data_IF_965391581442
#
_entry.id   IF_965391581442
#
_cell.length_a   1.000
_cell.length_b   1.000
_cell.length_c   1.000
_cell.angle_alpha   90.00
_cell.angle_beta   90.00
_cell.angle_gamma   90.00
#
_symmetry.space_group_name_H-M   'P 1'
#
loop_
_entity.id
_entity.type
_entity.pdbx_description
1 polymer ?
#
# COMPACT_ATOMS: atom_id res chain seq x y z
N UNK A 1 2.93 15.19 -8.25
CA UNK A 1 2.66 16.53 -6.96
C UNK A 1 3.92 16.43 -5.92
N UNK A 2 4.02 17.40 -5.08
CA UNK A 2 4.88 17.48 -3.82
C UNK A 2 4.01 16.62 -2.22
N UNK A 3 4.86 15.33 -1.99
CA UNK A 3 4.78 14.63 -1.21
C UNK A 3 4.48 15.59 -0.13
N UNK A 4 3.97 15.37 1.36
CA UNK A 4 4.01 15.41 2.92
C UNK A 4 5.11 15.14 3.07
N UNK A 5 5.16 16.02 4.17
CA UNK A 5 6.89 15.73 4.59
C UNK A 5 6.78 14.13 5.61
N UNK A 6 5.27 13.75 6.41
CA UNK A 6 4.88 12.72 6.76
C UNK A 6 5.22 11.36 5.58
N UNK A 7 4.17 11.45 4.93
CA UNK A 7 4.55 10.84 3.37
C UNK A 7 5.66 10.12 3.46
N UNK A 8 6.91 11.13 2.92
CA UNK A 8 7.98 10.74 2.52
C UNK A 8 8.81 10.25 3.61
N UNK A 9 8.48 10.75 4.84
CA UNK A 9 8.60 10.02 6.02
C UNK A 9 8.58 8.41 6.10
N UNK A 10 6.93 7.87 6.41
CA UNK A 10 6.71 7.02 6.30
C UNK A 10 7.50 6.02 4.81
N UNK A 11 7.50 6.55 3.77
CA UNK A 11 7.73 5.79 2.50
C UNK A 11 9.54 5.93 2.60
N UNK A 12 10.49 6.33 3.39
CA UNK A 12 11.63 6.35 3.93
C UNK A 12 11.65 5.03 4.70
N UNK A 13 11.13 4.76 5.79
CA UNK A 13 10.40 4.39 6.94
C UNK A 13 10.49 2.03 6.43
N UNK A 14 9.76 2.86 4.78
CA UNK A 14 9.02 0.69 4.40
C UNK A 14 10.43 0.72 3.74
N UNK A 15 11.05 1.58 2.72
CA UNK A 15 11.92 1.29 2.11
C UNK A 15 13.56 0.86 2.64
N UNK A 16 13.62 1.46 4.39
CA UNK A 16 14.42 0.67 4.98
C UNK A 16 14.41 -0.56 5.40
N UNK A 17 12.77 -0.99 5.41
CA UNK A 17 12.54 -2.32 5.75
C UNK A 17 12.54 -3.62 4.66
N UNK A 18 12.72 -3.02 3.26
CA UNK A 18 12.58 -3.53 2.45
C UNK A 18 13.68 -3.86 1.56
N UNK A 19 14.10 -5.33 1.04
CA UNK A 19 15.11 -5.63 -0.43
C UNK A 19 14.50 -6.51 -1.19
N UNK A 20 15.32 -6.53 -2.27
CA UNK A 20 14.73 -7.64 -3.35
C UNK A 20 13.58 -6.95 -3.70
N UNK A 21 12.77 -7.94 -4.12
CA UNK A 21 11.66 -7.81 -5.34
C UNK A 21 10.40 -6.66 -4.27
N UNK A 22 10.51 -6.88 -3.09
CA UNK A 22 9.62 -6.26 -2.33
C UNK A 22 9.89 -4.69 -2.68
N UNK A 23 11.45 -3.90 -1.75
CA UNK A 23 12.11 -3.14 -2.54
C UNK A 23 12.04 -2.21 -4.11
N UNK A 24 12.10 -3.18 -4.69
CA UNK A 24 11.84 -2.85 -6.15
C UNK A 24 10.01 -2.12 -6.37
N UNK A 25 9.03 -3.27 -6.08
CA UNK A 25 8.20 -2.85 -5.78
C UNK A 25 7.78 -1.54 -5.41
N UNK A 26 8.02 -0.87 -4.40
CA UNK A 26 7.82 -0.09 -3.06
C UNK A 26 8.14 0.39 -3.89
N UNK A 27 9.52 1.17 -4.76
CA UNK A 27 9.74 2.46 -5.74
C UNK A 27 9.37 2.57 -6.46
N UNK A 28 8.37 1.39 -7.46
CA UNK A 28 7.75 1.60 -8.78
C UNK A 28 6.69 2.16 -8.04
N UNK A 29 5.92 1.93 -7.44
CA UNK A 29 4.51 2.87 -6.53
C UNK A 29 4.86 4.16 -6.16
N UNK A 30 5.71 4.03 -5.19
CA UNK A 30 6.08 5.41 -4.83
C UNK A 30 6.62 6.18 -5.52
N UNK A 31 7.19 6.01 -7.13
CA UNK A 31 6.93 6.88 -8.29
C UNK A 31 6.40 6.65 -9.22
N UNK A 32 5.30 6.32 -9.43
CA UNK A 32 4.55 6.12 -10.31
C UNK A 32 3.29 7.29 -10.24
N UNK A 33 3.13 7.64 -11.13
CA UNK A 33 2.19 8.99 -11.12
C UNK A 33 1.12 8.70 -10.96
N UNK A 34 0.24 7.93 -11.68
CA UNK A 34 -0.90 7.74 -11.37
C UNK A 34 -1.03 7.26 -10.33
N UNK A 35 -0.35 6.30 -9.81
CA UNK A 35 -0.61 5.46 -8.23
C UNK A 35 -0.52 7.01 -7.12
N UNK A 36 0.07 7.51 -7.43
CA UNK A 36 0.02 8.96 -6.53
C UNK A 36 -1.16 10.16 -6.85
N UNK A 37 -1.36 10.10 -8.08
CA UNK A 37 -2.85 10.77 -8.62
C UNK A 37 -4.16 10.69 -7.74
N UNK A 38 -4.10 8.79 -7.83
CA UNK A 38 -5.15 8.31 -7.21
C UNK A 38 -5.11 8.38 -5.88
N UNK A 39 -4.25 8.39 -5.28
CA UNK A 39 -3.93 8.27 -3.77
C UNK A 39 -4.25 9.68 -3.48
N UNK A 40 -3.76 10.60 -3.83
CA UNK A 40 -3.95 12.59 -3.44
C UNK A 40 -5.56 12.65 -3.68
N UNK A 41 -6.01 11.96 -4.95
CA UNK A 41 -7.33 12.37 -4.96
C UNK A 41 -8.42 11.67 -4.05
N UNK A 42 -8.29 10.28 -3.81
CA UNK A 42 -8.88 9.54 -3.05
C UNK A 42 -9.10 10.56 -1.20
N UNK A 43 -7.81 11.14 -0.93
CA UNK A 43 -7.80 12.17 -0.29
C UNK A 43 -8.76 13.32 0.06
N UNK A 44 -8.65 13.92 -1.60
CA UNK A 44 -9.80 14.85 -1.73
C UNK A 44 -11.03 14.40 -1.77
N UNK A 45 -11.56 13.58 -1.95
CA UNK A 45 -12.86 13.02 -2.40
C UNK A 45 -13.00 12.79 -0.37
N UNK A 46 -12.38 11.64 0.17
CA UNK A 46 -12.96 11.51 0.96
C UNK A 46 -12.86 12.59 2.56
N UNK A 47 -11.96 13.77 2.16
CA UNK A 47 -11.37 14.89 3.70
C UNK A 47 -12.22 16.32 2.64
N UNK A 48 -11.86 16.65 1.66
CA UNK A 48 -12.29 17.81 1.00
C UNK A 48 -13.95 17.80 0.91
N UNK A 49 -14.48 16.78 0.06
CA UNK A 49 -15.94 16.30 -0.16
C UNK A 49 -16.70 15.81 0.50
N UNK A 50 -16.25 15.02 1.31
CA UNK A 50 -17.12 14.19 2.18
C UNK A 50 -16.84 14.45 3.98
N UNK A 51 -15.74 15.16 4.12
CA UNK A 51 -15.94 15.79 5.89
C UNK A 51 -15.21 14.32 6.42
N UNK A 52 -14.22 13.53 5.90
CA UNK A 52 -14.31 12.04 6.63
C UNK A 52 -12.63 12.34 7.30
N UNK A 53 -11.90 11.68 7.78
CA UNK A 53 -10.39 11.85 8.48
C UNK A 53 -9.37 11.58 7.41
N UNK A 54 -9.21 10.44 6.37
CA UNK A 54 -8.42 10.68 6.10
C UNK A 54 -8.69 9.02 5.30
N UNK A 55 -8.09 8.93 4.15
CA UNK A 55 -8.09 8.15 3.02
C UNK A 55 -7.09 8.24 1.97
N UNK A 56 -5.46 8.97 2.51
CA UNK A 56 -4.67 9.15 1.43
C UNK A 56 -3.54 8.76 1.27
N UNK A 57 -2.40 9.17 0.51
CA UNK A 57 -1.03 8.78 0.51
C UNK A 57 -0.49 8.06 2.30
N UNK A 58 -0.67 9.26 3.32
CA UNK A 58 -0.70 8.75 4.40
C UNK A 58 -0.86 7.34 4.96
N UNK A 59 -2.46 7.35 5.12
CA UNK A 59 -3.24 6.58 5.57
C UNK A 59 -2.80 5.11 5.06
N UNK A 60 -3.00 4.96 3.42
CA UNK A 60 -1.96 3.46 2.95
C UNK A 60 -1.18 3.58 3.01
N UNK A 61 -0.08 4.39 2.78
CA UNK A 61 1.72 3.98 3.94
C UNK A 61 1.79 3.65 4.90
N UNK A 62 0.86 4.15 5.77
CA UNK A 62 0.83 3.53 7.49
C UNK A 62 -0.11 2.14 7.74
N UNK A 63 -0.36 1.93 6.56
CA UNK A 63 -1.45 0.63 6.47
C UNK A 63 -0.14 -0.61 5.82
N UNK A 64 0.22 -0.33 4.99
CA UNK A 64 1.11 -0.84 4.28
C UNK A 64 2.60 -1.23 5.47
N UNK A 65 2.80 -0.04 5.89
CA UNK A 65 4.05 -0.26 6.35
C UNK A 65 3.59 -1.32 8.26
N UNK A 66 2.48 -1.02 8.57
CA UNK A 66 2.18 -1.67 9.45
C UNK A 66 2.16 -3.39 9.22
N UNK A 67 1.37 -3.75 7.76
CA UNK A 67 1.23 -4.79 7.41
C UNK A 67 2.73 -5.40 6.61
N UNK A 68 3.65 -4.72 6.80
CA UNK A 68 5.08 -5.44 6.84
C UNK A 68 5.80 -5.55 7.95
N UNK A 69 5.22 -4.96 9.02
CA UNK A 69 5.51 -5.41 10.29
C UNK A 69 4.85 -6.91 10.84
N UNK A 70 3.74 -6.94 10.54
CA UNK A 70 2.69 -8.15 10.42
C UNK A 70 3.36 -8.90 9.90
N UNK A 71 3.91 -9.13 8.66
CA UNK A 71 4.17 -9.73 7.48
C UNK A 71 5.43 -10.71 8.33
N UNK A 72 6.80 -9.63 8.95
CA UNK A 72 7.88 -10.15 9.66
C UNK A 72 7.94 -10.87 10.94
N UNK A 73 6.77 -10.67 11.63
CA UNK A 73 6.02 -10.87 12.80
C UNK A 73 5.93 -12.58 12.23
N UNK A 74 4.89 -12.93 11.56
CA UNK A 74 4.81 -13.98 11.17
C UNK A 74 5.48 -14.88 10.61
N UNK A 75 6.19 -14.31 9.44
CA UNK A 75 7.34 -15.25 8.80
C UNK A 75 8.22 -15.44 9.98
N UNK A 76 8.79 -14.48 10.90
CA UNK A 76 9.24 -15.20 12.30
C UNK A 76 8.99 -16.08 13.08
N UNK A 77 7.97 -16.00 13.29
CA UNK A 77 6.98 -17.35 13.68
C UNK A 77 6.70 -19.20 13.20
N UNK A 78 7.69 -18.98 11.68
CA UNK A 78 8.26 -19.56 10.80
C UNK A 78 6.43 -20.09 9.90
N UNK A 79 5.23 -19.22 9.77
CA UNK A 79 3.99 -19.19 9.11
C UNK A 79 4.84 -18.80 7.39
N UNK A 80 4.14 -20.01 6.47
CA UNK A 80 4.15 -19.55 5.64
C UNK A 80 3.14 -18.68 5.40
N UNK A 81 3.05 -18.15 3.97
CA UNK A 81 2.53 -17.60 3.39
C UNK A 81 1.61 -18.29 2.10
N UNK A 82 0.61 -17.92 1.49
CA UNK A 82 -0.33 -19.24 0.07
C UNK A 82 0.66 -19.03 -0.67
N UNK A 83 1.31 -18.12 -1.30
CA UNK A 83 2.70 -18.27 -2.83
C UNK A 83 3.36 -19.19 -2.20
N UNK A 84 4.24 -19.48 -1.40
CA UNK A 84 4.57 -20.38 -0.20
C UNK A 84 4.46 -21.86 -0.37
N UNK A 85 3.43 -21.55 0.10
CA UNK A 85 2.80 -23.21 0.84
C UNK A 85 2.09 -23.95 -0.51
N UNK A 86 1.51 -23.14 -1.37
CA UNK A 86 0.82 -23.72 -2.78
C UNK A 86 2.29 -23.80 -3.46
N UNK A 87 3.64 -23.20 -3.21
CA UNK A 87 4.81 -23.49 -4.28
C UNK A 87 4.27 -22.71 -5.61
N UNK A 88 4.04 -21.65 -6.08
CA UNK A 88 3.72 -20.82 -7.11
C UNK A 88 4.43 -18.90 -6.64
N UNK A 89 4.68 -19.39 -5.53
CA UNK A 89 6.11 -18.20 -5.05
C UNK A 89 6.85 -17.94 -4.33
N UNK A 90 8.06 -17.30 -4.01
CA UNK A 90 8.61 -17.50 -2.73
C UNK A 90 7.58 -16.17 -1.63
N UNK A 91 8.49 -16.50 -0.51
CA UNK A 91 8.65 -15.33 0.66
C UNK A 91 8.44 -13.83 0.00
N UNK A 92 9.46 -13.87 -0.70
CA UNK A 92 9.44 -12.18 -1.14
C UNK A 92 8.61 -11.75 -2.28
N UNK A 93 7.88 -12.78 -3.30
CA UNK A 93 6.55 -12.90 -4.08
C UNK A 93 5.51 -12.43 -2.98
N UNK A 94 5.16 -12.81 -1.63
CA UNK A 94 4.18 -12.84 -0.92
C UNK A 94 4.22 -11.53 0.09
N UNK A 95 5.57 -11.02 0.05
CA UNK A 95 6.03 -9.82 0.58
C UNK A 95 5.24 -8.84 -0.17
N UNK A 96 5.69 -8.78 -1.61
CA UNK A 96 5.34 -7.89 -2.76
C UNK A 96 3.53 -7.96 -2.84
N UNK A 97 2.97 -8.98 -3.14
CA UNK A 97 1.42 -8.68 -2.93
C UNK A 97 1.18 -8.24 -1.43
N UNK A 98 1.57 -8.51 -0.41
CA UNK A 98 0.70 -7.88 0.72
C UNK A 98 1.32 -6.00 0.86
N UNK A 99 2.63 -5.81 0.26
CA UNK A 99 3.02 -4.14 0.02
C UNK A 99 2.08 -3.81 -1.14
N UNK A 100 1.98 -4.24 -2.31
CA UNK A 100 1.15 -3.75 -3.48
C UNK A 100 -0.18 -3.51 -2.89
N UNK A 101 -1.06 -4.35 -2.32
CA UNK A 101 -2.23 -4.36 -1.94
C UNK A 101 -2.37 -2.98 -0.62
N UNK A 102 -1.53 -3.28 0.06
CA UNK A 102 -1.31 -2.46 1.17
C UNK A 102 -1.74 -1.12 0.88
N UNK A 103 -0.32 -0.50 -0.58
CA UNK A 103 -0.41 0.87 -0.95
C UNK A 103 -1.87 1.15 -1.52
N UNK A 104 -2.62 -0.11 -2.15
CA UNK A 104 -3.06 0.79 -3.11
C UNK A 104 -4.94 0.58 -2.82
N UNK A 105 -5.00 -0.25 -1.75
CA UNK A 105 -6.30 -0.85 -1.11
C UNK A 105 -7.49 0.01 -1.51
N UNK A 106 -7.38 0.96 -1.56
CA UNK A 106 -8.60 2.28 -0.73
C UNK A 106 -7.79 3.29 -1.87
N UNK A 107 -7.37 3.21 -3.17
CA UNK A 107 -7.40 4.02 -4.67
C UNK A 107 -8.48 4.41 -4.90
N UNK A 108 -9.85 3.49 -4.76
CA UNK A 108 -11.24 3.44 -4.93
C UNK A 108 -11.94 4.43 -4.41
N UNK A 109 -11.48 4.86 -3.75
CA UNK A 109 -12.37 6.29 -2.65
C UNK A 109 -11.74 7.22 -3.88
N UNK A 110 -10.63 7.52 -4.35
CA UNK A 110 -11.53 8.50 -5.63
C UNK A 110 -12.27 8.73 -6.61
N UNK A 111 -13.32 7.70 -6.45
CA UNK A 111 -14.12 7.18 -7.17
C UNK A 111 -15.44 8.10 -6.34
N UNK A 112 -15.49 7.18 -5.50
CA UNK A 112 -16.92 7.72 -4.32
C UNK A 112 -16.66 6.67 -3.24
N UNK A 113 -17.05 6.83 -1.81
CA UNK A 113 -17.23 6.30 -0.77
C UNK A 113 -17.79 4.80 -0.82
N UNK A 114 -18.73 4.71 -1.87
CA UNK A 114 -19.52 3.61 -1.72
C UNK A 114 -19.06 2.12 -2.91
N UNK A 115 -18.90 1.52 -2.06
CA UNK A 115 -18.16 0.53 -2.95
C UNK A 115 -16.43 0.89 -3.51
N UNK A 116 -15.94 1.39 -2.15
CA UNK A 116 -14.59 1.80 -2.79
C UNK A 116 -13.26 0.83 -2.50
N UNK A 117 -13.78 -0.32 -1.81
CA UNK A 117 -13.18 -1.43 -1.68
C UNK A 117 -13.34 -2.38 -2.80
N UNK A 118 -14.64 -2.50 -3.58
CA UNK A 118 -14.64 -3.16 -5.09
C UNK A 118 -14.13 -2.26 -5.91
N UNK A 119 -14.31 -1.27 -6.17
CA UNK A 119 -13.38 -0.43 -6.89
C UNK A 119 -11.68 -0.32 -6.66
N UNK A 120 -11.17 -0.42 -5.58
CA UNK A 120 -10.13 -0.52 -5.34
C UNK A 120 -9.46 -1.67 -5.92
N UNK A 121 -10.16 -2.66 -5.80
CA UNK A 121 -9.95 -4.05 -6.38
C UNK A 121 -9.86 -3.66 -8.15
N UNK A 122 -10.35 -2.88 -8.68
CA UNK A 122 -10.38 -2.89 -10.48
C UNK A 122 -9.38 -1.95 -10.83
N UNK A 123 -8.76 -1.08 -10.03
CA UNK A 123 -7.79 -0.06 -10.35
C UNK A 123 -6.75 -0.66 -9.91
N UNK A 124 -6.08 -1.79 -8.96
CA UNK A 124 -5.11 -2.09 -8.24
C UNK A 124 -4.37 -3.63 -8.80
#
# INVERSE_FOLDING_TARGET
MRKSPKEIEIENEILAMLSGKPAMAASLIFNDEEAQALRNYANTVSIKRLGYNDHGPVHMSKTALNALIMFDILSKGGIKFNLEEEKIGTVEDSKVAVLISSLLHDVGMSVGRENHELLGAVFA
#
